data_IF_913047867860
#
_entry.id   IF_913047867860
#
_cell.length_a   1.000
_cell.length_b   1.000
_cell.length_c   1.000
_cell.angle_alpha   90.00
_cell.angle_beta   90.00
_cell.angle_gamma   90.00
#
_symmetry.space_group_name_H-M   'P 1'
#
loop_
_entity.id
_entity.type
_entity.pdbx_description
1 polymer ?
#
# COMPACT_ATOMS: atom_id res chain seq x y z
N UNK A 1 -42.17 -9.07 -28.32
CA UNK A 1 -41.10 -9.47 -27.72
C UNK A 1 -41.20 -10.36 -27.85
N UNK A 2 -40.57 -11.96 -28.24
CA UNK A 2 -41.14 -13.67 -27.79
C UNK A 2 -40.50 -13.97 -26.30
N UNK A 3 -41.61 -14.45 -25.73
CA UNK A 3 -41.65 -14.55 -24.44
C UNK A 3 -40.15 -15.35 -23.56
N UNK A 4 -39.83 -16.57 -24.63
CA UNK A 4 -38.44 -16.83 -25.04
C UNK A 4 -37.31 -16.02 -24.74
N UNK A 5 -37.66 -14.97 -25.43
CA UNK A 5 -36.13 -13.59 -25.10
C UNK A 5 -36.08 -13.10 -24.18
N UNK A 6 -37.28 -12.52 -23.37
CA UNK A 6 -37.45 -11.90 -22.26
C UNK A 6 -37.13 -13.30 -21.35
N UNK A 7 -37.07 -14.37 -21.32
CA UNK A 7 -36.54 -15.29 -20.04
C UNK A 7 -35.56 -15.60 -20.15
N UNK A 8 -34.41 -15.40 -21.59
CA UNK A 8 -33.04 -15.56 -21.68
C UNK A 8 -33.00 -14.28 -21.25
N UNK A 9 -33.17 -12.92 -21.78
CA UNK A 9 -33.09 -11.48 -21.12
C UNK A 9 -33.10 -11.89 -19.53
N UNK A 10 -33.72 -12.22 -18.96
CA UNK A 10 -34.09 -11.90 -17.30
C UNK A 10 -32.85 -12.92 -16.82
N UNK A 11 -32.77 -14.14 -16.98
CA UNK A 11 -31.24 -15.05 -16.80
C UNK A 11 -30.15 -14.72 -16.82
N UNK A 12 -29.58 -13.85 -17.88
CA UNK A 12 -28.95 -13.08 -18.43
C UNK A 12 -28.51 -12.24 -17.26
N UNK A 13 -29.21 -11.18 -16.74
CA UNK A 13 -29.05 -9.76 -15.78
C UNK A 13 -29.14 -10.86 -14.83
N UNK A 14 -29.56 -11.12 -14.73
CA UNK A 14 -29.74 -11.83 -12.87
C UNK A 14 -27.98 -12.69 -12.61
N UNK A 15 -27.51 -13.12 -13.39
CA UNK A 15 -26.35 -13.80 -13.49
C UNK A 15 -25.16 -12.95 -13.07
N UNK A 16 -25.86 -12.09 -13.56
CA UNK A 16 -24.75 -10.58 -14.07
C UNK A 16 -24.63 -9.63 -12.93
N UNK A 17 -25.90 -9.99 -12.34
CA UNK A 17 -26.00 -8.79 -10.47
C UNK A 17 -25.00 -9.83 -9.69
N UNK A 18 -25.77 -11.00 -10.40
CA UNK A 18 -25.01 -12.32 -9.16
C UNK A 18 -23.32 -12.13 -9.09
N UNK A 19 -22.69 -12.26 -10.63
CA UNK A 19 -21.48 -12.13 -10.46
C UNK A 19 -21.16 -11.04 -9.95
N UNK A 20 -21.45 -9.79 -9.94
CA UNK A 20 -21.25 -8.39 -9.67
C UNK A 20 -21.54 -8.21 -7.94
N UNK A 21 -22.00 -8.71 -7.26
CA UNK A 21 -21.94 -8.72 -5.94
C UNK A 21 -21.09 -9.60 -5.17
N UNK A 22 -20.95 -11.13 -5.96
CA UNK A 22 -19.94 -11.84 -5.87
C UNK A 22 -18.70 -10.74 -5.48
N UNK A 23 -18.08 -10.69 -6.53
CA UNK A 23 -17.25 -9.15 -6.35
C UNK A 23 -16.93 -8.82 -5.79
N UNK A 24 -17.79 -7.71 -5.17
CA UNK A 24 -17.87 -6.88 -4.37
C UNK A 24 -17.53 -7.21 -2.55
N UNK A 25 -18.03 -8.42 -2.36
CA UNK A 25 -18.16 -9.01 -1.41
C UNK A 25 -16.49 -9.55 -1.21
N UNK A 26 -15.81 -10.16 -2.20
CA UNK A 26 -14.99 -10.45 -2.06
C UNK A 26 -13.37 -9.37 -2.07
N UNK A 27 -13.87 -8.30 -2.47
CA UNK A 27 -13.43 -7.29 -2.52
C UNK A 27 -13.31 -6.40 -1.01
N UNK A 28 -14.58 -6.25 -0.55
CA UNK A 28 -14.70 -5.57 1.04
C UNK A 28 -14.37 -6.75 2.13
N UNK A 29 -14.45 -8.10 1.92
CA UNK A 29 -13.44 -9.50 2.52
C UNK A 29 -11.94 -8.96 2.77
N UNK A 30 -11.44 -8.83 1.65
CA UNK A 30 -10.25 -8.68 1.39
C UNK A 30 -9.42 -7.11 2.01
N UNK A 31 -10.17 -5.91 1.89
CA UNK A 31 -9.98 -4.97 2.09
C UNK A 31 -9.91 -4.86 4.13
N UNK A 32 -11.07 -5.60 4.46
CA UNK A 32 -10.71 -5.99 5.96
C UNK A 32 -9.97 -6.86 6.61
N UNK A 33 -9.60 -7.86 6.12
CA UNK A 33 -8.51 -8.59 6.02
C UNK A 33 -7.01 -7.52 6.24
N UNK A 34 -6.89 -7.10 5.23
CA UNK A 34 -5.73 -5.66 5.42
C UNK A 34 -5.77 -5.08 6.09
N UNK A 35 -6.72 -4.07 6.79
CA UNK A 35 -7.00 -3.64 7.66
C UNK A 35 -6.76 -3.72 9.03
N UNK A 36 -7.14 -5.54 9.47
CA UNK A 36 -7.02 -5.99 10.31
C UNK A 36 -5.43 -6.06 10.66
N UNK A 37 -4.60 -6.80 9.69
CA UNK A 37 -3.47 -6.94 9.70
C UNK A 37 -2.54 -5.61 10.47
N UNK A 38 -2.86 -4.76 9.78
CA UNK A 38 -2.61 -3.04 10.27
C UNK A 38 -2.60 -2.58 11.06
N UNK A 39 -3.65 -3.33 11.90
CA UNK A 39 -4.27 -2.91 13.81
C UNK A 39 -3.44 -3.88 14.31
N UNK A 40 -2.91 -5.25 14.12
CA UNK A 40 -2.36 -5.87 14.95
C UNK A 40 -0.81 -5.56 14.62
N UNK A 41 -0.17 -5.11 13.20
CA UNK A 41 0.99 -4.70 13.38
C UNK A 41 1.17 -3.22 14.38
N UNK A 42 0.27 -2.23 14.56
CA UNK A 42 0.24 -1.33 15.19
C UNK A 42 0.40 -2.18 16.70
N UNK A 43 -0.92 -2.51 17.43
CA UNK A 43 -1.71 -2.89 18.60
C UNK A 43 0.39 -3.67 19.09
N UNK A 44 0.93 -4.19 18.72
CA UNK A 44 2.38 -4.99 18.52
C UNK A 44 3.40 -3.75 19.04
N UNK A 45 2.82 -2.77 18.92
CA UNK A 45 3.88 -1.44 18.97
C UNK A 45 3.22 -0.77 19.95
N UNK A 46 2.26 -0.97 20.26
CA UNK A 46 1.28 0.06 21.37
C UNK A 46 0.69 1.29 20.67
N UNK A 47 1.11 1.34 19.58
CA UNK A 47 0.88 2.14 18.14
C UNK A 47 -0.89 2.58 18.08
N UNK A 48 -0.96 3.31 17.70
CA UNK A 48 -2.67 3.83 17.25
C UNK A 48 -1.80 4.21 15.27
N UNK A 49 -3.25 4.09 14.79
CA UNK A 49 -2.80 3.77 13.29
C UNK A 49 -3.84 5.01 12.87
N UNK A 50 -3.39 6.41 12.89
CA UNK A 50 -4.41 7.59 12.41
C UNK A 50 -4.92 7.62 10.83
N UNK A 51 -4.04 7.31 9.87
CA UNK A 51 -4.41 7.53 8.53
C UNK A 51 -3.71 6.32 7.88
N UNK A 52 -4.89 5.41 6.58
CA UNK A 52 -4.15 4.37 6.39
C UNK A 52 -4.58 4.36 4.93
N UNK A 53 -4.08 3.95 3.94
CA UNK A 53 -4.72 3.83 2.54
C UNK A 53 -4.29 2.38 2.03
N UNK A 54 -5.16 1.73 1.13
CA UNK A 54 -4.89 0.20 0.85
C UNK A 54 -5.01 0.39 -0.34
N UNK A 55 -4.14 -0.18 -1.19
CA UNK A 55 -3.39 -0.93 -2.55
C UNK A 55 -4.37 -2.17 -2.85
N UNK A 56 -4.40 -2.68 -4.14
CA UNK A 56 -4.74 -3.90 -4.12
C UNK A 56 -4.38 -5.03 -3.37
N UNK A 57 -3.51 -5.17 -3.21
CA UNK A 57 -3.03 -6.59 -2.01
C UNK A 57 -2.36 -5.95 -1.15
N UNK A 58 -2.12 -4.58 -0.63
CA UNK A 58 -1.38 -4.46 0.24
C UNK A 58 -2.13 -3.17 1.09
N UNK A 59 -1.57 -2.86 2.32
CA UNK A 59 -1.53 -2.10 2.77
C UNK A 59 -0.86 -0.96 3.89
N UNK A 60 -1.24 0.21 3.83
CA UNK A 60 -0.18 1.35 4.32
C UNK A 60 -1.14 1.99 6.05
N UNK A 61 -0.74 2.08 7.37
CA UNK A 61 -1.05 2.50 7.92
C UNK A 61 0.44 3.12 8.48
N UNK A 62 0.07 4.56 9.23
CA UNK A 62 1.14 5.28 9.73
C UNK A 62 0.41 5.85 11.26
N UNK A 63 1.14 5.78 11.94
CA UNK A 63 0.98 6.57 13.48
C UNK A 63 1.90 7.56 13.47
N UNK A 64 1.34 8.90 13.61
CA UNK A 64 2.02 10.12 13.10
C UNK A 64 2.69 10.39 14.84
N UNK A 65 2.40 9.96 15.77
CA UNK A 65 2.43 10.38 16.86
C UNK A 65 3.41 9.52 17.60
N UNK A 66 3.73 7.97 17.80
CA UNK A 66 4.67 7.33 17.91
C UNK A 66 6.10 7.35 16.31
N UNK A 67 5.41 7.60 15.63
CA UNK A 67 5.94 7.89 14.24
C UNK A 67 6.55 6.71 13.62
N UNK A 68 5.51 5.26 13.31
CA UNK A 68 5.72 4.43 12.78
C UNK A 68 4.73 3.99 11.35
N UNK A 69 5.93 3.61 10.48
CA UNK A 69 4.57 3.29 9.02
C UNK A 69 4.77 1.48 9.34
N UNK A 70 3.47 1.21 9.23
CA UNK A 70 2.93 -0.12 9.12
C UNK A 70 2.83 -0.45 7.90
N UNK A 71 3.22 -1.56 7.10
CA UNK A 71 3.02 -2.33 5.98
C UNK A 71 2.51 -3.83 6.00
N UNK A 72 1.62 -4.02 5.36
CA UNK A 72 0.82 -5.08 5.19
C UNK A 72 1.00 -5.42 3.61
N UNK A 73 1.50 -6.79 2.88
CA UNK A 73 1.08 -7.55 1.92
C UNK A 73 0.84 -8.81 1.11
N UNK A 74 -0.86 -8.70 1.15
CA UNK A 74 -1.19 -10.27 0.95
C UNK A 74 -0.09 -11.27 -0.61
N UNK A 75 0.33 -12.17 -0.08
CA UNK A 75 1.28 -12.55 -1.06
C UNK A 75 0.50 -13.93 -1.34
N UNK A 76 0.97 -15.13 -1.81
CA UNK A 76 0.09 -16.08 -2.95
C UNK A 76 0.66 -17.06 -1.22
N UNK A 77 1.14 -16.83 -0.37
CA UNK A 77 1.49 -17.53 0.57
C UNK A 77 1.22 -17.24 1.91
N UNK A 78 0.90 -15.91 2.27
CA UNK A 78 0.29 -15.41 3.33
C UNK A 78 0.73 -13.77 3.39
N UNK A 79 1.01 -12.92 4.57
CA UNK A 79 1.05 -11.42 4.43
C UNK A 79 2.41 -11.30 4.86
N UNK A 80 3.17 -10.59 4.23
CA UNK A 80 4.35 -9.89 4.41
C UNK A 80 4.30 -8.68 5.31
N UNK A 81 4.18 -8.55 6.43
CA UNK A 81 3.99 -8.01 7.14
C UNK A 81 5.78 -6.78 7.41
N UNK A 82 5.87 -5.48 7.75
CA UNK A 82 6.71 -4.59 7.79
C UNK A 82 6.22 -3.52 8.91
N UNK A 83 7.15 -3.17 9.72
CA UNK A 83 7.00 -1.85 10.70
C UNK A 83 8.12 -0.72 10.42
N UNK A 84 8.24 0.25 10.36
CA UNK A 84 9.66 1.25 9.52
C UNK A 84 8.94 1.89 10.80
N UNK A 85 10.52 2.06 11.40
CA UNK A 85 10.67 3.64 12.59
C UNK A 85 10.95 4.50 11.69
N UNK A 86 9.97 5.31 11.33
CA UNK A 86 10.34 6.92 10.98
C UNK A 86 11.57 7.59 11.88
N UNK A 87 11.60 7.16 12.66
CA UNK A 87 12.74 8.53 13.84
C UNK A 87 14.20 7.66 13.66
N UNK A 88 13.96 6.54 12.66
CA UNK A 88 15.68 6.00 12.55
C UNK A 88 15.45 6.49 10.52
N UNK A 89 14.66 6.65 9.97
CA UNK A 89 14.69 7.44 8.54
C UNK A 89 15.55 8.53 8.58
N UNK A 90 16.43 8.71 7.49
CA UNK A 90 16.66 9.88 6.72
C UNK A 90 15.72 10.53 5.94
N UNK A 91 15.32 9.71 4.68
CA UNK A 91 14.94 9.92 3.62
C UNK A 91 13.80 8.64 3.12
N UNK A 92 12.93 8.99 2.54
CA UNK A 92 11.57 8.35 2.40
C UNK A 92 11.90 8.83 0.50
N UNK A 93 11.91 7.82 -0.69
CA UNK A 93 11.75 7.61 -1.81
C UNK A 93 11.29 6.71 -2.83
N UNK A 94 10.54 7.19 -4.02
CA UNK A 94 9.62 6.28 -5.03
C UNK A 94 10.84 5.32 -5.77
N UNK A 95 11.06 4.70 -5.71
CA UNK A 95 12.03 3.96 -6.86
C UNK A 95 10.95 3.33 -7.72
N UNK A 96 11.08 3.38 -8.96
CA UNK A 96 10.80 2.56 -10.10
C UNK A 96 11.59 1.62 -11.09
N UNK A 97 11.33 0.36 -11.10
CA UNK A 97 11.95 -0.70 -12.10
C UNK A 97 10.58 -0.91 -13.41
N UNK A 98 11.84 -0.29 -14.20
CA UNK A 98 11.54 -0.74 -15.63
C UNK A 98 12.18 -1.71 -16.27
N UNK A 99 11.34 -2.23 -17.15
CA UNK A 99 11.55 -3.62 -18.08
C UNK A 99 11.17 -3.39 -19.41
N UNK A 100 12.55 -3.80 -19.77
CA UNK A 100 12.32 -3.45 -21.72
C UNK A 100 11.71 -4.00 -22.55
N UNK A 101 10.55 -4.60 -22.74
CA UNK A 101 9.86 -6.02 -24.00
C UNK A 101 10.02 -4.95 -25.18
N UNK A 102 10.50 -5.12 -26.43
CA UNK A 102 11.00 -4.57 -27.56
C UNK A 102 11.43 -3.38 -27.46
N UNK A 103 10.92 -2.64 -27.78
CA UNK A 103 11.19 -1.17 -28.06
C UNK A 103 10.51 0.20 -26.79
N UNK A 104 9.83 -0.40 -26.03
CA UNK A 104 9.13 -0.18 -24.76
C UNK A 104 9.10 -0.53 -24.10
N UNK A 105 9.22 0.48 -22.83
CA UNK A 105 10.04 0.75 -21.57
C UNK A 105 8.16 0.27 -20.35
N UNK A 106 8.55 -0.92 -20.03
CA UNK A 106 7.34 -1.12 -18.98
C UNK A 106 7.30 -0.72 -17.36
N UNK A 107 6.75 -0.37 -16.46
CA UNK A 107 6.80 -0.35 -15.44
C UNK A 107 6.57 -1.58 -14.45
N UNK A 108 7.71 -2.17 -13.64
CA UNK A 108 8.33 -3.51 -13.62
C UNK A 108 7.44 -4.02 -12.18
N UNK A 109 8.31 -2.74 -11.29
CA UNK A 109 7.92 -2.73 -9.87
C UNK A 109 7.70 -1.04 -9.55
N UNK A 110 7.62 -1.11 -8.42
CA UNK A 110 7.56 0.47 -7.76
C UNK A 110 7.75 -0.26 -6.03
N UNK A 111 8.55 0.45 -5.69
CA UNK A 111 9.17 0.82 -3.91
C UNK A 111 8.89 2.12 -3.62
N UNK A 112 8.42 2.17 -2.46
CA UNK A 112 8.90 2.91 -1.00
C UNK A 112 10.21 2.55 -0.80
N UNK A 113 11.25 3.64 -0.79
CA UNK A 113 12.37 3.13 -0.20
C UNK A 113 12.75 3.74 0.93
N UNK A 114 13.31 3.51 2.18
CA UNK A 114 13.79 4.02 3.45
C UNK A 114 14.63 4.21 3.61
N UNK A 115 15.93 5.24 3.61
CA UNK A 115 16.83 4.85 3.84
C UNK A 115 17.20 5.64 5.43
N UNK A 116 17.89 4.60 6.10
CA UNK A 116 18.17 4.47 7.82
C UNK A 116 19.73 5.73 8.23
N UNK A 117 19.41 5.84 9.15
CA UNK A 117 19.80 6.90 9.65
C UNK A 117 21.23 6.22 10.46
N UNK A 118 21.11 5.11 11.30
CA UNK A 118 21.96 4.43 11.60
C UNK A 118 23.12 3.79 11.33
N UNK A 119 22.16 3.33 9.48
CA UNK A 119 23.38 2.92 8.66
C UNK A 119 23.60 2.95 7.48
N UNK A 120 24.40 2.41 7.01
CA UNK A 120 24.08 2.81 5.25
C UNK A 120 22.89 1.49 4.73
N UNK A 121 22.08 0.69 5.37
CA UNK A 121 21.15 0.06 4.37
C UNK A 121 20.25 1.04 4.90
N UNK A 122 19.48 0.03 3.44
CA UNK A 122 17.84 0.72 3.15
C UNK A 122 16.38 -0.43 3.45
N UNK A 123 15.78 0.19 3.91
CA UNK A 123 14.43 -1.24 3.49
C UNK A 123 13.51 -0.58 2.46
N UNK A 124 12.89 -1.18 2.24
CA UNK A 124 11.85 -1.63 0.79
C UNK A 124 10.75 -1.49 1.18
N UNK A 125 10.05 -1.33 0.56
CA UNK A 125 8.04 -2.12 0.68
C UNK A 125 7.61 -1.65 -0.81
N UNK A 126 7.27 -3.11 -1.37
CA UNK A 126 6.61 -3.19 -2.72
C UNK A 126 5.11 -2.49 -2.54
N UNK A 127 4.95 -1.35 -3.50
CA UNK A 127 3.74 -0.88 -3.70
C UNK A 127 3.13 -1.55 -5.25
N UNK A 128 3.96 -1.70 -6.13
CA UNK A 128 3.18 -2.29 -7.67
C UNK A 128 4.81 -3.92 -7.44
N UNK A 129 4.01 -4.75 -8.67
CA UNK A 129 5.18 -5.74 -8.71
C UNK A 129 3.80 -6.34 -10.26
N UNK A 130 4.85 -6.21 -11.41
CA UNK A 130 3.97 -6.62 -12.68
C UNK A 130 3.76 -8.06 -12.42
N UNK A 131 4.36 -8.97 -11.81
CA UNK A 131 4.08 -10.74 -11.56
C UNK A 131 2.91 -10.97 -10.74
N UNK A 132 2.30 -9.47 -10.03
CA UNK A 132 1.17 -9.48 -9.21
C UNK A 132 -0.09 -9.23 -9.92
N UNK A 133 0.08 -8.22 -10.84
CA UNK A 133 -0.92 -7.59 -11.84
C UNK A 133 -0.74 -7.13 -12.98
N UNK A 134 -1.25 -7.21 -13.75
CA UNK A 134 -0.60 -6.86 -14.98
C UNK A 134 -0.58 -5.19 -15.62
N UNK A 135 -0.78 -4.14 -14.38
CA UNK A 135 -1.08 -3.09 -14.93
C UNK A 135 -0.98 -2.00 -13.44
N UNK A 136 0.14 -0.80 -13.19
CA UNK A 136 -0.15 -0.26 -12.43
C UNK A 136 -1.49 0.87 -12.34
N UNK A 137 -2.24 0.39 -11.35
CA UNK A 137 -3.93 1.10 -10.92
C UNK A 137 -3.88 1.93 -10.11
N UNK A 138 -3.06 3.37 -9.94
CA UNK A 138 -3.05 4.14 -9.34
C UNK A 138 -1.92 4.21 -7.83
N UNK A 139 -1.25 3.19 -8.22
CA UNK A 139 -0.18 2.64 -7.45
C UNK A 139 0.90 3.52 -7.23
N UNK A 140 1.14 4.60 -8.36
CA UNK A 140 2.37 5.69 -8.80
C UNK A 140 2.35 6.90 -8.45
N UNK A 141 0.77 7.28 -8.30
CA UNK A 141 0.61 8.32 -7.51
C UNK A 141 0.22 8.21 -6.00
N UNK A 142 0.04 6.80 -5.55
CA UNK A 142 -0.01 6.36 -3.92
C UNK A 142 1.30 6.26 -3.34
N UNK A 143 2.09 5.94 -4.20
CA UNK A 143 3.43 6.20 -4.04
C UNK A 143 4.30 7.17 -3.45
N UNK A 144 3.92 8.06 -4.88
CA UNK A 144 4.50 9.56 -4.08
C UNK A 144 3.88 10.53 -3.83
N UNK A 145 2.30 10.54 -2.91
CA UNK A 145 1.55 10.63 -1.81
C UNK A 145 2.54 10.51 -0.34
N UNK A 146 2.64 9.14 -0.52
CA UNK A 146 3.15 8.61 1.17
C UNK A 146 4.68 9.24 1.03
N UNK A 147 5.61 9.14 -0.41
CA UNK A 147 6.72 9.44 -0.25
C UNK A 147 6.97 11.24 0.60
N UNK A 148 6.49 11.69 -0.37
CA UNK A 148 5.77 12.91 0.00
C UNK A 148 5.16 13.40 1.51
N UNK A 149 4.73 12.98 2.16
CA UNK A 149 3.80 12.27 3.27
C UNK A 149 5.14 12.44 4.39
N UNK A 150 5.93 11.22 3.85
CA UNK A 150 6.68 10.93 5.00
C UNK A 150 7.66 11.87 5.29
N UNK A 151 8.55 12.40 4.34
CA UNK A 151 9.55 13.37 3.84
C UNK A 151 9.03 14.75 4.52
N UNK A 152 7.89 14.91 4.72
CA UNK A 152 7.71 16.00 6.18
C UNK A 152 7.38 16.01 6.73
N UNK A 153 7.19 14.66 7.60
CA UNK A 153 7.02 14.11 8.57
C UNK A 153 8.50 14.04 9.48
N UNK A 154 9.38 14.06 8.43
CA UNK A 154 10.55 13.72 8.57
C UNK A 154 11.53 15.08 9.07
N UNK A 155 10.55 15.80 8.49
CA UNK A 155 11.84 17.75 8.45
C UNK A 155 11.27 18.24 10.07
N UNK A 156 9.83 17.70 10.36
CA UNK A 156 9.28 18.31 11.50
C UNK A 156 10.47 17.39 12.59
N UNK A 157 10.82 15.85 12.75
CA UNK A 157 11.45 15.33 13.65
C UNK A 157 12.59 16.05 13.49
N UNK A 158 13.60 16.12 12.65
CA UNK A 158 15.03 17.12 12.36
C UNK A 158 15.05 18.31 13.14
N UNK A 159 13.97 19.33 12.55
CA UNK A 159 13.51 20.02 13.71
C UNK A 159 13.58 20.59 15.02
N UNK A 160 12.64 19.52 15.82
CA UNK A 160 12.42 19.28 16.89
C UNK A 160 13.95 18.33 17.35
N UNK A 161 14.87 17.55 16.66
CA UNK A 161 15.98 17.19 17.10
C UNK A 161 17.26 17.92 17.64
N UNK A 162 17.16 19.38 16.65
CA UNK A 162 18.27 20.27 16.66
C UNK A 162 17.46 21.26 17.60
N UNK A 163 16.58 21.55 18.21
CA UNK A 163 16.24 22.36 18.81
C UNK A 163 16.23 21.64 20.28
N UNK A 164 16.70 20.52 20.62
CA UNK A 164 16.56 19.59 21.91
C UNK A 164 18.07 19.53 22.39
N UNK A 165 19.23 19.43 21.26
CA UNK A 165 20.87 20.08 20.79
C UNK A 165 21.44 21.19 21.62
N UNK A 166 20.60 21.99 21.01
CA UNK A 166 20.75 23.62 21.50
C UNK A 166 20.53 23.98 22.87
N UNK A 167 19.68 23.25 23.72
CA UNK A 167 19.57 24.13 25.17
C UNK A 167 20.30 23.10 25.97
#
# INVERSE_FOLDING_TARGET
MDLQTTIVGLLVAALCIYVFVLLNKSRKNKEKILINQLQVLASEQNALIEDHELGLNFGLGIDEVNRYLFYTKDNKIGFTNKTIDLMNVRKCEVATVKKRVGKEDYIDRIFLVFYLISSNKEEQIIIFDSDATALPNGEPLMAKKWADRINELLKDVKSNAAFRVAV
#
